data_IF_201633717632
#
_entry.id   IF_201633717632
#
_cell.length_a   1.000
_cell.length_b   1.000
_cell.length_c   1.000
_cell.angle_alpha   90.00
_cell.angle_beta   90.00
_cell.angle_gamma   90.00
#
_symmetry.space_group_name_H-M   'P 1'
#
loop_
_entity.id
_entity.type
_entity.pdbx_description
1 polymer ?
#
# COMPACT_ATOMS: atom_id res chain seq x y z
N UNK A 1 -31.20 13.26 -10.68
CA UNK A 1 -30.66 12.19 -9.83
C UNK A 1 -29.83 11.14 -10.87
N UNK A 2 -28.49 11.30 -10.63
CA UNK A 2 -27.58 10.55 -12.32
C UNK A 2 -27.41 8.74 -11.28
N UNK A 3 -27.79 7.80 -11.87
CA UNK A 3 -27.67 6.31 -11.77
C UNK A 3 -26.83 5.67 -12.28
N UNK A 4 -25.88 5.25 -11.09
CA UNK A 4 -24.71 4.15 -11.49
C UNK A 4 -25.52 2.68 -11.61
N UNK A 5 -24.78 2.27 -12.49
CA UNK A 5 -25.46 0.72 -12.96
C UNK A 5 -23.97 0.29 -12.56
N UNK A 6 -24.60 -1.01 -11.73
CA UNK A 6 -23.25 -2.35 -11.75
C UNK A 6 -23.79 -3.48 -12.20
N UNK A 7 -23.73 -3.75 -13.12
CA UNK A 7 -24.58 -5.36 -13.17
C UNK A 7 -23.95 -6.47 -12.68
N UNK A 8 -22.61 -6.85 -12.58
CA UNK A 8 -21.88 -7.60 -12.60
C UNK A 8 -22.05 -7.64 -10.76
N UNK A 9 -22.27 -6.79 -10.35
CA UNK A 9 -22.88 -6.88 -9.03
C UNK A 9 -23.49 -8.14 -8.57
N UNK A 10 -24.95 -8.14 -9.24
CA UNK A 10 -25.70 -9.45 -8.83
C UNK A 10 -25.59 -10.75 -9.23
N UNK A 11 -23.82 -10.81 -9.77
CA UNK A 11 -23.44 -12.32 -9.66
C UNK A 11 -22.83 -12.12 -8.49
N UNK A 12 -22.11 -11.67 -7.74
CA UNK A 12 -21.48 -11.58 -6.17
C UNK A 12 -22.48 -11.62 -5.16
N UNK A 13 -23.31 -10.45 -5.02
CA UNK A 13 -24.51 -10.74 -4.15
C UNK A 13 -24.96 -12.10 -3.63
N UNK A 14 -25.14 -12.84 -5.16
CA UNK A 14 -25.62 -13.87 -5.45
C UNK A 14 -24.89 -15.38 -4.14
N UNK A 15 -23.44 -15.57 -4.43
CA UNK A 15 -22.82 -16.32 -3.57
C UNK A 15 -22.08 -17.31 -4.33
N UNK A 16 -21.47 -17.12 -5.51
CA UNK A 16 -21.25 -18.31 -6.33
C UNK A 16 -19.73 -18.28 -6.04
N UNK A 17 -18.60 -17.81 -4.80
CA UNK A 17 -17.49 -17.43 -4.44
C UNK A 17 -17.41 -17.36 -3.37
N UNK A 18 -17.60 -18.38 -2.07
CA UNK A 18 -17.43 -17.85 -1.12
C UNK A 18 -16.22 -19.30 -0.37
N UNK A 19 -15.23 -18.55 -0.07
CA UNK A 19 -14.10 -19.25 0.72
C UNK A 19 -15.39 -19.57 2.40
N UNK A 20 -14.73 -21.07 2.67
CA UNK A 20 -15.49 -21.17 3.99
C UNK A 20 -15.10 -20.35 4.70
N UNK A 21 -15.99 -19.91 5.72
CA UNK A 21 -15.58 -19.19 6.94
C UNK A 21 -15.75 -17.37 6.53
N UNK A 22 -16.34 -16.35 7.44
CA UNK A 22 -15.87 -15.19 7.54
C UNK A 22 -14.41 -14.35 6.86
N UNK A 23 -13.87 -13.58 5.84
CA UNK A 23 -12.87 -13.28 5.19
C UNK A 23 -12.56 -12.27 6.07
N UNK A 24 -13.33 -11.35 7.16
CA UNK A 24 -12.88 -10.45 7.86
C UNK A 24 -12.65 -10.78 9.42
N UNK A 25 -12.41 -11.82 9.41
CA UNK A 25 -12.01 -13.13 10.55
C UNK A 25 -10.75 -13.70 10.48
N UNK A 26 -10.93 -14.68 8.97
CA UNK A 26 -9.56 -14.99 9.06
C UNK A 26 -8.67 -14.28 8.64
N UNK A 27 -8.24 -13.52 7.27
CA UNK A 27 -7.69 -12.35 6.73
C UNK A 27 -6.65 -11.78 8.27
N UNK A 28 -7.29 -11.23 9.33
CA UNK A 28 -6.55 -10.64 10.65
C UNK A 28 -5.82 -11.64 10.93
N UNK A 29 -6.34 -12.93 11.23
CA UNK A 29 -5.66 -13.92 12.07
C UNK A 29 -4.43 -14.53 11.48
N UNK A 30 -3.71 -13.98 10.33
CA UNK A 30 -2.85 -14.40 9.16
C UNK A 30 -1.98 -13.13 9.52
N UNK A 31 -0.50 -13.93 9.42
CA UNK A 31 0.68 -12.53 9.43
C UNK A 31 1.10 -11.77 8.65
N UNK A 32 -0.08 -12.06 7.53
CA UNK A 32 0.73 -11.51 5.61
C UNK A 32 -0.06 -10.51 5.67
N UNK A 33 0.08 -9.60 6.01
CA UNK A 33 -0.86 -8.56 6.03
C UNK A 33 -0.99 -8.03 4.59
N UNK A 34 0.29 -8.18 4.01
CA UNK A 34 0.33 -7.96 1.74
C UNK A 34 -0.41 -8.99 1.23
N UNK A 35 -0.53 -10.31 1.41
CA UNK A 35 -1.55 -10.99 1.07
C UNK A 35 -2.49 -10.72 1.66
N UNK A 36 -2.80 -10.17 2.55
CA UNK A 36 -4.49 -9.85 2.84
C UNK A 36 -5.01 -8.55 2.13
N UNK A 37 -3.79 -7.91 2.09
CA UNK A 37 -4.39 -6.71 1.74
C UNK A 37 -4.93 -5.86 2.79
N UNK A 38 -4.26 -6.27 4.06
CA UNK A 38 -4.53 -4.73 5.24
C UNK A 38 -3.94 -4.27 5.35
N UNK A 39 -3.97 -2.62 5.28
CA UNK A 39 -3.15 -1.37 5.28
C UNK A 39 -2.77 -1.03 6.53
N UNK A 40 -3.61 -1.26 7.25
CA UNK A 40 -3.09 -1.18 9.14
C UNK A 40 -4.16 -1.52 10.10
N UNK A 41 -3.71 -1.89 11.00
CA UNK A 41 -4.28 -2.73 12.28
C UNK A 41 -4.08 -1.51 13.51
N UNK A 42 -5.38 -1.40 13.78
CA UNK A 42 -5.83 -0.93 15.39
C UNK A 42 -5.61 -1.65 16.04
N UNK A 43 -6.31 -1.50 17.15
CA UNK A 43 -6.76 -2.17 18.65
C UNK A 43 -8.00 -3.30 18.36
N UNK A 44 -9.04 -2.36 18.14
CA UNK A 44 -10.03 -3.37 17.63
C UNK A 44 -11.09 -2.90 16.48
N UNK A 45 -10.43 -2.22 15.36
CA UNK A 45 -10.56 -2.83 14.38
C UNK A 45 -9.46 -2.65 13.06
N UNK A 46 -9.37 -2.94 11.88
CA UNK A 46 -8.34 -2.60 10.90
C UNK A 46 -9.16 -2.01 9.53
N UNK A 47 -8.02 -1.72 8.99
CA UNK A 47 -8.10 -1.20 7.65
C UNK A 47 -7.96 -2.58 6.38
N UNK A 48 -8.42 -2.40 5.59
CA UNK A 48 -8.13 -3.79 4.71
C UNK A 48 -8.75 -3.15 2.60
N UNK A 49 -7.82 -3.33 2.12
CA UNK A 49 -8.49 -3.24 0.85
C UNK A 49 -9.73 -4.00 0.02
N UNK A 50 -10.64 -4.19 -0.72
CA UNK A 50 -11.50 -4.35 -1.43
C UNK A 50 -11.11 -5.22 -2.48
N UNK A 51 -10.64 -6.41 -2.39
CA UNK A 51 -9.91 -7.15 -3.60
C UNK A 51 -10.92 -6.92 -4.92
N UNK A 52 -12.38 -6.78 -4.75
CA UNK A 52 -12.95 -6.22 -5.47
C UNK A 52 -13.54 -4.67 -5.91
N UNK A 53 -12.77 -3.99 -6.02
CA UNK A 53 -12.97 -2.47 -5.72
C UNK A 53 -14.00 -1.65 -6.57
N UNK A 54 -14.41 -0.97 -6.23
CA UNK A 54 -15.58 -0.11 -7.27
C UNK A 54 -14.71 0.98 -7.85
N UNK A 55 -13.60 1.20 -7.41
CA UNK A 55 -12.79 2.17 -8.04
C UNK A 55 -11.43 2.26 -7.57
N UNK A 56 -10.45 2.53 -8.19
CA UNK A 56 -9.14 2.23 -7.35
C UNK A 56 -8.98 3.11 -5.51
N UNK A 57 -8.24 2.43 -4.87
CA UNK A 57 -8.17 2.45 -3.77
C UNK A 57 -9.75 2.61 -3.17
N UNK A 58 -10.03 1.44 -3.65
CA UNK A 58 -11.58 1.31 -2.47
C UNK A 58 -11.04 0.65 -1.57
N UNK A 59 -11.13 1.02 -0.09
CA UNK A 59 -10.96 0.05 1.19
C UNK A 59 -12.31 0.22 2.25
N UNK A 60 -11.93 -1.07 3.20
CA UNK A 60 -13.03 -1.49 4.30
C UNK A 60 -12.21 -1.29 5.39
N UNK A 61 -13.05 -0.02 6.14
CA UNK A 61 -12.90 -0.25 7.95
C UNK A 61 -13.49 -1.63 8.32
N UNK A 62 -12.86 -2.42 9.40
CA UNK A 62 -13.83 -3.76 9.52
C UNK A 62 -13.49 -3.96 11.09
N UNK A 63 -13.98 -4.16 12.02
CA UNK A 63 -14.13 -4.40 13.13
C UNK A 63 -13.33 -6.10 13.23
N UNK A 64 -12.44 -5.80 14.65
CA UNK A 64 -12.12 -7.73 14.74
C UNK A 64 -13.44 -8.06 15.24
N UNK A 65 -14.25 -7.88 15.98
CA UNK A 65 -15.23 -8.74 16.43
C UNK A 65 -15.89 -9.03 15.17
N UNK A 66 -16.67 -10.12 15.39
CA UNK A 66 -17.38 -10.68 14.20
C UNK A 66 -18.87 -10.35 14.51
N UNK A 67 -19.78 -8.92 13.80
CA UNK A 67 -20.61 -8.40 13.98
C UNK A 67 -21.40 -8.05 12.83
N UNK A 68 -22.81 -7.95 12.53
CA UNK A 68 -23.50 -7.73 11.34
C UNK A 68 -23.74 -6.63 11.69
N UNK A 69 -23.99 -5.66 12.39
CA UNK A 69 -24.37 -4.63 13.02
C UNK A 69 -23.46 -3.71 14.15
N UNK A 70 -23.94 -2.15 13.84
CA UNK A 70 -23.37 -1.41 14.64
C UNK A 70 -23.90 -1.21 16.32
N UNK A 71 -25.17 -1.83 16.37
CA UNK A 71 -25.52 -2.22 17.76
C UNK A 71 -25.19 -3.44 18.28
N UNK A 72 -24.30 -4.34 17.79
CA UNK A 72 -23.24 -5.32 18.04
C UNK A 72 -21.98 -5.15 18.87
N UNK A 73 -21.81 -4.09 18.09
CA UNK A 73 -20.11 -3.71 18.85
C UNK A 73 -20.15 -2.60 19.66
N UNK A 74 -18.97 -2.82 20.88
CA UNK A 74 -18.43 -2.18 21.73
C UNK A 74 -18.19 -1.10 21.19
N UNK A 75 -18.87 0.42 22.20
CA UNK A 75 -19.11 1.79 21.91
C UNK A 75 -17.41 1.87 21.41
N UNK A 76 -16.00 2.14 21.92
CA UNK A 76 -14.80 1.73 21.45
C UNK A 76 -14.65 1.52 20.21
N UNK A 77 -15.28 0.39 19.58
CA UNK A 77 -14.97 -0.25 18.63
C UNK A 77 -15.64 0.59 17.24
N UNK A 78 -17.21 1.02 17.86
CA UNK A 78 -17.56 1.82 16.93
C UNK A 78 -16.40 3.38 17.04
N UNK A 79 -16.19 3.56 17.77
CA UNK A 79 -14.89 4.80 17.87
C UNK A 79 -14.43 5.10 17.19
N UNK A 80 -13.68 3.95 17.24
CA UNK A 80 -11.96 3.41 16.30
C UNK A 80 -12.29 3.51 14.70
N UNK A 81 -13.72 2.58 14.60
CA UNK A 81 -14.00 2.79 13.13
C UNK A 81 -13.98 4.07 12.57
N UNK A 82 -15.11 4.61 12.93
CA UNK A 82 -15.26 6.00 12.59
C UNK A 82 -13.42 6.92 12.33
N UNK A 83 -12.55 6.99 14.00
CA UNK A 83 -11.83 7.44 13.84
C UNK A 83 -10.22 7.18 12.98
N UNK A 84 -10.60 6.11 12.33
CA UNK A 84 -9.64 5.57 11.19
C UNK A 84 -10.11 6.48 10.28
N UNK A 85 -11.39 6.63 9.54
CA UNK A 85 -11.84 7.43 8.18
C UNK A 85 -11.31 8.63 8.07
N UNK A 86 -10.47 9.62 8.74
CA UNK A 86 -9.84 10.93 8.80
C UNK A 86 -8.45 10.27 8.17
N UNK A 87 -7.90 9.20 8.71
CA UNK A 87 -6.38 8.88 7.85
C UNK A 87 -6.41 8.09 6.61
N UNK A 88 -7.45 7.47 6.45
CA UNK A 88 -7.43 6.42 5.70
C UNK A 88 -7.92 7.59 4.27
N UNK A 89 -9.03 8.78 4.28
CA UNK A 89 -8.82 10.04 3.21
C UNK A 89 -8.20 10.68 3.11
N UNK A 90 -7.36 10.95 3.84
CA UNK A 90 -6.07 11.10 4.02
C UNK A 90 -4.80 10.82 3.04
N UNK A 91 -4.97 9.79 3.59
CA UNK A 91 -3.85 8.71 3.11
C UNK A 91 -3.96 8.55 0.99
N UNK A 92 -5.70 8.37 0.72
CA UNK A 92 -5.91 8.37 -0.42
C UNK A 92 -6.08 9.48 -0.83
N UNK A 93 -6.39 11.11 -0.55
CA UNK A 93 -6.39 12.27 -0.89
C UNK A 93 -4.77 12.63 -1.73
N UNK A 94 -3.99 12.80 -0.41
CA UNK A 94 -2.75 12.47 -1.16
C UNK A 94 -2.28 11.71 -2.35
N UNK A 95 -2.23 10.46 -1.81
CA UNK A 95 -1.59 9.56 -2.74
C UNK A 95 -2.61 9.18 -4.61
N UNK A 96 -4.00 9.36 -4.13
CA UNK A 96 -4.17 9.58 -5.42
C UNK A 96 -5.25 10.41 -6.17
N UNK A 97 -5.46 11.63 -5.22
CA UNK A 97 -5.80 13.08 -5.96
C UNK A 97 -6.71 12.75 -6.48
N UNK A 98 -8.09 11.96 -5.24
CA UNK A 98 -8.70 11.92 -5.88
C UNK A 98 -9.87 13.45 -5.20
N UNK A 99 -11.14 13.53 -5.69
CA UNK A 99 -11.71 14.95 -5.70
C UNK A 99 -12.64 14.72 -4.50
N UNK A 100 -13.70 13.66 -3.93
CA UNK A 100 -14.56 13.19 -3.16
C UNK A 100 -14.30 11.86 -2.74
N UNK A 101 -15.27 11.52 -1.79
CA UNK A 101 -15.39 10.43 -1.41
C UNK A 101 -16.96 9.58 -0.84
N UNK A 102 -16.65 8.32 -1.49
CA UNK A 102 -18.43 7.34 -0.76
C UNK A 102 -17.99 7.17 0.43
N UNK A 103 -18.66 7.45 1.72
CA UNK A 103 -18.46 6.67 2.70
C UNK A 103 -20.06 5.86 3.36
N UNK A 104 -19.89 4.77 3.61
CA UNK A 104 -21.12 4.12 3.49
C UNK A 104 -21.40 2.78 4.54
N UNK A 105 -22.18 1.98 4.73
CA UNK A 105 -22.22 0.39 4.95
C UNK A 105 -23.78 0.04 4.59
N UNK A 106 -23.48 -1.48 4.30
CA UNK A 106 -24.52 -1.84 3.77
C UNK A 106 -24.99 -2.63 4.57
N UNK A 107 -26.29 -2.36 5.80
CA UNK A 107 -26.93 -3.66 6.85
C UNK A 107 -27.71 -4.50 6.35
N UNK A 108 -27.10 -5.85 6.15
CA UNK A 108 -28.35 -6.61 6.08
C UNK A 108 -27.85 -7.05 4.80
N UNK A 109 -28.29 -8.52 3.90
CA UNK A 109 -28.45 -8.80 2.44
C UNK A 109 -29.39 -7.61 1.85
N UNK A 110 -30.57 -7.15 2.21
CA UNK A 110 -30.85 -6.82 1.51
C UNK A 110 -30.55 -5.12 1.47
N UNK A 111 -30.06 -4.49 2.21
CA UNK A 111 -28.97 -3.46 1.79
C UNK A 111 -27.72 -3.78 0.33
N UNK A 112 -28.02 -5.36 0.04
CA UNK A 112 -26.61 -5.09 -0.77
C UNK A 112 -25.17 -5.58 -0.10
N UNK A 113 -25.07 -5.99 1.22
CA UNK A 113 -23.89 -6.18 1.82
C UNK A 113 -23.90 -7.71 1.15
N UNK A 114 -22.01 -7.89 0.63
CA UNK A 114 -21.46 -8.70 -0.05
C UNK A 114 -21.41 -9.96 1.22
N UNK A 115 -20.92 -9.16 2.55
CA UNK A 115 -20.53 -10.32 3.78
C UNK A 115 -21.69 -9.42 4.61
N UNK A 116 -22.92 -10.22 4.94
CA UNK A 116 -24.18 -9.67 5.66
C UNK A 116 -23.96 -9.71 7.47
N UNK A 117 -23.08 -10.74 7.74
CA UNK A 117 -22.88 -11.74 9.02
C UNK A 117 -21.65 -10.62 9.45
N UNK A 118 -20.68 -9.64 8.82
CA UNK A 118 -19.50 -8.99 9.63
C UNK A 118 -19.42 -7.66 8.84
N UNK A 119 -20.19 -6.60 9.85
CA UNK A 119 -20.15 -5.07 9.59
C UNK A 119 -18.79 -4.55 8.80
N UNK A 120 -18.80 -4.00 7.67
CA UNK A 120 -18.20 -3.51 7.20
C UNK A 120 -17.75 -1.51 6.87
N UNK A 121 -17.53 -0.66 6.78
CA UNK A 121 -17.50 0.28 6.48
C UNK A 121 -16.85 0.45 5.18
N UNK A 122 -17.32 0.72 3.72
CA UNK A 122 -16.55 1.31 2.57
C UNK A 122 -15.96 2.48 2.65
N UNK A 123 -14.97 3.09 2.38
CA UNK A 123 -14.32 3.99 1.85
C UNK A 123 -14.01 4.04 0.16
N UNK A 124 -14.57 5.12 -0.35
CA UNK A 124 -14.65 4.87 -1.79
C UNK A 124 -13.86 6.30 -2.69
N UNK A 125 -12.89 6.09 -3.18
CA UNK A 125 -12.53 7.80 -3.25
C UNK A 125 -13.30 7.72 -4.79
N UNK A 126 -13.28 8.99 -5.39
CA UNK A 126 -14.49 9.66 -6.46
C UNK A 126 -13.65 10.94 -6.97
N UNK A 127 -13.59 10.33 -8.73
CA UNK A 127 -12.76 12.05 -9.40
C UNK A 127 -14.42 12.14 -10.09
N UNK A 128 -14.29 13.17 -11.03
CA UNK A 128 -15.03 13.89 -11.97
C UNK A 128 -15.22 12.90 -12.82
N UNK A 129 -16.10 12.59 -13.56
CA UNK A 129 -16.00 11.51 -14.73
C UNK A 129 -15.44 9.87 -14.56
N UNK A 130 -15.58 9.91 -13.20
CA UNK A 130 -14.97 8.21 -13.08
C UNK A 130 -16.38 6.94 -13.58
N UNK A 131 -17.27 7.55 -13.42
CA UNK A 131 -18.31 6.87 -14.09
C UNK A 131 -18.28 7.22 -15.50
N UNK A 132 -17.99 5.85 -16.94
CA UNK A 132 -17.86 5.74 -18.10
C UNK A 132 -19.21 4.96 -18.64
N UNK A 133 -19.06 4.69 -20.03
CA UNK A 133 -19.99 4.06 -20.59
C UNK A 133 -19.71 2.17 -20.12
N UNK A 134 -18.59 2.33 -20.13
CA UNK A 134 -18.11 0.53 -19.75
C UNK A 134 -18.66 0.02 -19.03
N UNK A 135 -18.71 0.38 -18.18
CA UNK A 135 -19.81 -0.36 -16.91
C UNK A 135 -20.86 -0.85 -17.35
N UNK A 136 -21.67 0.12 -18.21
CA UNK A 136 -23.26 -0.09 -18.54
C UNK A 136 -23.56 -1.12 -20.09
N UNK A 137 -22.19 -0.72 -20.72
CA UNK A 137 -22.95 -1.29 -22.22
C UNK A 137 -21.66 -2.44 -22.19
N UNK A 138 -20.65 -2.67 -21.46
CA UNK A 138 -19.54 -3.83 -21.57
C UNK A 138 -19.70 -4.39 -20.56
N UNK A 139 -20.31 -4.32 -19.23
CA UNK A 139 -20.11 -5.05 -17.95
C UNK A 139 -18.71 -5.03 -17.54
N UNK A 140 -18.12 -3.63 -17.60
CA UNK A 140 -16.49 -3.99 -17.65
C UNK A 140 -16.32 -2.44 -16.96
N UNK A 141 -15.23 -3.03 -15.52
CA UNK A 141 -14.87 -1.97 -15.13
C UNK A 141 -13.44 -1.85 -15.70
N UNK A 142 -13.00 -0.74 -15.83
CA UNK A 142 -11.36 -0.47 -16.39
C UNK A 142 -10.66 0.30 -14.98
N UNK A 143 -9.71 -0.58 -14.61
CA UNK A 143 -8.82 0.27 -13.20
C UNK A 143 -7.58 0.80 -13.69
N UNK A 144 -7.35 2.00 -13.19
CA UNK A 144 -6.22 2.43 -14.14
C UNK A 144 -4.65 2.08 -13.48
N UNK A 145 -4.98 1.24 -12.47
CA UNK A 145 -4.30 0.89 -11.81
C UNK A 145 -3.65 -0.20 -10.28
N UNK A 146 -2.98 -1.36 -10.41
CA UNK A 146 -2.86 -3.04 -9.74
C UNK A 146 -3.04 -2.96 -8.74
N UNK A 147 -3.81 -3.70 -7.91
CA UNK A 147 -3.65 -4.19 -6.42
C UNK A 147 -2.65 -3.47 -5.55
N UNK A 148 -1.79 -4.35 -6.08
CA UNK A 148 -0.07 -4.43 -5.12
C UNK A 148 0.45 -2.93 -5.39
N UNK A 149 0.40 -2.13 -6.34
CA UNK A 149 0.74 -0.76 -6.65
C UNK A 149 0.48 0.02 -5.57
N UNK A 150 -1.31 -0.01 -5.73
CA UNK A 150 -2.37 0.73 -4.68
C UNK A 150 -1.91 0.77 -3.98
N UNK A 151 -1.88 -0.43 -3.10
CA UNK A 151 -1.61 -0.98 -1.40
C UNK A 151 -0.68 -0.46 -1.05
N UNK A 152 0.72 -0.56 -2.26
CA UNK A 152 2.44 -0.11 -1.81
C UNK A 152 1.64 1.36 -1.51
N UNK A 153 1.28 2.04 -2.20
CA UNK A 153 1.35 3.42 -1.84
C UNK A 153 0.57 3.82 -0.49
N UNK A 154 -0.63 3.40 -0.74
CA UNK A 154 -1.52 3.59 0.26
C UNK A 154 -1.37 2.92 1.66
N UNK A 155 -0.49 2.14 1.61
CA UNK A 155 0.33 1.90 3.27
C UNK A 155 1.39 2.36 3.20
N UNK A 156 2.04 3.02 2.30
CA UNK A 156 3.34 3.35 2.55
C UNK A 156 2.63 5.41 3.02
N UNK A 157 1.74 5.82 2.70
CA UNK A 157 1.10 6.82 3.75
C UNK A 157 0.32 6.79 4.97
N UNK A 158 -0.04 5.78 4.85
CA UNK A 158 -0.55 5.42 6.14
C UNK A 158 0.73 5.11 7.64
N UNK A 159 1.60 4.17 7.29
CA UNK A 159 3.07 4.64 7.74
C UNK A 159 3.58 5.48 7.99
N UNK A 160 3.69 6.66 7.30
CA UNK A 160 4.48 8.11 7.54
C UNK A 160 3.27 9.10 8.47
N UNK A 161 1.90 8.33 8.08
CA UNK A 161 1.39 9.93 8.76
C UNK A 161 1.18 10.38 9.94
N UNK A 162 1.17 9.16 10.92
CA UNK A 162 1.31 9.39 12.45
C UNK A 162 0.22 8.53 12.91
N UNK A 163 -0.55 7.75 12.12
CA UNK A 163 -1.77 7.00 12.47
C UNK A 163 -0.93 5.70 13.70
N UNK A 164 -1.52 5.95 14.62
CA UNK A 164 -1.51 5.01 15.82
C UNK A 164 -0.30 4.92 16.49
N UNK A 165 0.24 6.42 16.80
CA UNK A 165 1.81 6.96 17.04
C UNK A 165 0.88 7.01 18.56
N UNK A 166 2.36 6.48 19.80
CA UNK A 166 2.15 7.50 21.13
C UNK A 166 2.82 8.41 20.94
N UNK A 167 1.64 9.46 21.91
CA UNK A 167 2.23 10.49 23.03
C UNK A 167 3.57 10.74 23.25
N UNK A 168 3.96 11.60 22.12
CA UNK A 168 5.96 11.85 21.95
C UNK A 168 6.92 11.19 20.84
N UNK A 169 5.56 10.30 20.10
CA UNK A 169 6.59 9.51 18.84
C UNK A 169 6.95 10.71 18.10
N UNK A 170 8.30 11.34 17.71
CA UNK A 170 9.14 12.35 17.01
C UNK A 170 9.66 11.64 15.79
N UNK A 171 9.36 10.33 15.69
CA UNK A 171 9.83 9.90 14.28
C UNK A 171 9.80 10.74 12.82
N UNK A 172 10.72 11.06 12.45
CA UNK A 172 10.81 11.35 11.47
C UNK A 172 10.61 10.88 9.98
N UNK A 173 9.08 11.05 9.48
CA UNK A 173 8.92 9.97 8.41
C UNK A 173 9.68 10.31 6.88
N UNK A 174 9.97 9.52 6.66
CA UNK A 174 10.95 9.04 5.63
C UNK A 174 9.97 8.16 4.29
N UNK A 175 10.85 8.29 3.04
CA UNK A 175 10.30 7.23 2.33
C UNK A 175 11.91 6.85 1.58
N UNK A 176 11.13 5.43 0.90
CA UNK A 176 12.58 4.88 0.52
C UNK A 176 12.37 3.77 -0.77
N UNK A 177 13.33 3.08 -1.50
CA UNK A 177 13.11 2.11 -1.96
C UNK A 177 13.67 0.61 -2.37
N UNK A 178 13.11 -0.26 -2.40
CA UNK A 178 13.65 -1.57 -2.80
C UNK A 178 13.97 -1.35 -4.36
N UNK A 179 14.71 -1.20 -5.00
CA UNK A 179 15.32 -0.99 -6.44
C UNK A 179 15.57 -2.10 -7.14
N UNK A 180 14.33 -2.71 -7.91
CA UNK A 180 14.58 -3.95 -8.95
C UNK A 180 15.03 -3.39 -10.51
N UNK A 181 16.04 -3.83 -11.19
CA UNK A 181 16.03 -3.19 -12.65
C UNK A 181 15.97 -4.87 -13.35
N UNK A 182 15.05 -5.36 -13.76
CA UNK A 182 14.32 -6.56 -14.29
C UNK A 182 15.40 -6.70 -15.57
N UNK A 183 15.16 -6.02 -16.97
CA UNK A 183 16.77 -5.98 -17.77
C UNK A 183 17.79 -6.54 -17.06
N UNK A 184 18.28 -6.25 -16.36
CA UNK A 184 19.57 -6.64 -15.74
C UNK A 184 19.73 -7.48 -14.91
N UNK A 185 18.10 -8.06 -14.20
CA UNK A 185 18.09 -8.78 -13.45
C UNK A 185 18.66 -9.00 -11.81
N UNK A 186 19.02 -7.55 -11.69
CA UNK A 186 19.69 -6.96 -10.69
C UNK A 186 19.10 -6.41 -9.50
N UNK A 187 19.42 -6.15 -8.56
CA UNK A 187 19.02 -4.81 -7.76
C UNK A 187 19.83 -3.77 -7.39
N UNK A 188 19.97 -2.83 -7.28
CA UNK A 188 20.28 -1.50 -7.47
C UNK A 188 20.70 -0.93 -5.87
N UNK A 189 21.38 -1.31 -5.84
CA UNK A 189 21.83 -0.19 -4.16
C UNK A 189 22.19 1.34 -4.08
N UNK A 190 22.57 2.12 -3.42
CA UNK A 190 23.10 3.19 -3.31
C UNK A 190 24.51 3.22 -2.33
N UNK A 191 25.50 3.56 -2.96
CA UNK A 191 26.41 3.84 -2.08
C UNK A 191 26.56 5.16 -1.37
N UNK A 192 26.51 5.07 -0.20
CA UNK A 192 26.80 6.59 1.04
C UNK A 192 27.55 7.14 1.01
N UNK A 193 27.88 8.38 1.68
CA UNK A 193 29.24 9.09 1.54
C UNK A 193 30.58 8.23 2.23
N UNK A 194 29.95 7.59 3.63
CA UNK A 194 30.71 6.70 4.20
C UNK A 194 31.46 5.46 3.51
N UNK A 195 30.73 5.09 2.01
CA UNK A 195 31.32 3.94 1.27
C UNK A 195 30.07 2.95 1.59
N UNK A 196 29.42 3.15 2.33
CA UNK A 196 27.90 1.61 2.94
C UNK A 196 27.18 1.45 1.75
N UNK A 197 26.73 0.71 1.63
CA UNK A 197 25.44 0.21 0.76
C UNK A 197 24.30 0.07 1.38
N UNK A 198 23.50 0.76 0.92
CA UNK A 198 22.06 1.14 1.42
C UNK A 198 21.27 1.48 0.66
N UNK A 199 20.00 1.11 0.89
CA UNK A 199 18.81 1.56 -0.17
C UNK A 199 18.45 3.02 -0.13
N UNK A 200 18.00 3.46 -1.35
CA UNK A 200 17.74 4.92 -1.24
C UNK A 200 16.53 5.26 -0.45
N UNK A 201 16.77 6.35 0.12
CA UNK A 201 15.64 6.96 1.11
C UNK A 201 15.78 8.26 1.65
N UNK A 202 14.85 9.10 1.52
CA UNK A 202 14.83 10.78 1.74
C UNK A 202 14.12 11.13 2.49
N UNK A 203 13.51 12.51 2.93
CA UNK A 203 12.91 12.61 3.60
C UNK A 203 11.90 13.31 2.62
N UNK A 204 10.42 13.71 2.91
CA UNK A 204 9.32 13.58 2.38
C UNK A 204 8.96 15.02 2.37
N UNK A 205 8.92 15.79 1.12
CA UNK A 205 9.27 17.15 1.06
C UNK A 205 7.17 17.65 1.38
N UNK A 206 7.11 18.97 2.20
CA UNK A 206 6.10 19.60 1.82
C UNK A 206 4.70 19.09 0.90
N UNK A 207 4.13 18.16 0.84
CA UNK A 207 2.95 18.17 -0.36
C UNK A 207 3.18 17.09 -0.89
N UNK A 208 4.33 16.15 -0.94
CA UNK A 208 5.19 15.21 -1.12
C UNK A 208 4.19 14.10 -0.79
N UNK A 209 3.51 13.20 -1.44
CA UNK A 209 3.20 11.72 -0.84
C UNK A 209 4.62 10.98 -0.62
N UNK A 210 5.08 9.56 0.11
CA UNK A 210 5.73 8.96 0.50
C UNK A 210 6.43 8.06 -0.41
N UNK A 211 5.53 7.66 -1.99
CA UNK A 211 5.70 7.07 -3.15
C UNK A 211 6.42 7.89 -3.87
N UNK A 212 6.12 9.15 -3.96
CA UNK A 212 6.80 10.19 -5.27
C UNK A 212 8.20 9.89 -4.44
N UNK A 213 8.42 11.12 -3.11
CA UNK A 213 9.53 10.89 -2.60
C UNK A 213 10.21 9.53 -3.17
N UNK A 214 9.72 8.06 -2.73
CA UNK A 214 10.50 7.31 -2.58
C UNK A 214 10.97 7.28 -4.35
N UNK A 215 10.49 7.69 -5.18
CA UNK A 215 10.44 7.32 -6.51
C UNK A 215 11.86 8.55 -7.12
N UNK A 216 11.61 10.02 -6.26
CA UNK A 216 12.25 11.30 -6.50
C UNK A 216 13.79 10.44 -6.35
N UNK A 217 13.90 9.90 -4.92
CA UNK A 217 15.18 9.76 -4.24
C UNK A 217 16.07 8.58 -5.11
N UNK A 218 15.03 7.46 -6.06
CA UNK A 218 15.88 6.76 -6.67
C UNK A 218 16.51 7.36 -7.91
N UNK A 219 15.78 8.19 -9.01
CA UNK A 219 16.47 9.29 -9.73
C UNK A 219 17.22 10.29 -9.48
N UNK A 220 17.54 11.07 -7.79
CA UNK A 220 18.58 11.58 -7.86
C UNK A 220 19.07 11.60 -6.89
N UNK A 221 19.28 9.98 -6.49
CA UNK A 221 20.44 9.74 -5.58
C UNK A 221 21.16 8.45 -6.52
N UNK A 222 20.50 7.72 -7.53
CA UNK A 222 21.28 6.83 -8.40
C UNK A 222 20.80 6.40 -9.86
N UNK A 223 19.99 8.16 -10.73
CA UNK A 223 20.02 8.45 -11.65
C UNK A 223 19.28 7.18 -12.74
N UNK A 224 18.56 6.59 -12.17
CA UNK A 224 17.42 5.97 -12.37
C UNK A 224 15.92 6.33 -12.66
N UNK A 225 15.17 5.89 -13.47
CA UNK A 225 13.58 6.32 -13.45
C UNK A 225 13.27 4.97 -13.28
N UNK A 226 12.24 5.24 -12.08
CA UNK A 226 11.49 3.90 -11.10
C UNK A 226 9.87 4.40 -11.40
N UNK A 227 9.05 3.04 -11.07
CA UNK A 227 7.82 2.89 -11.39
C UNK A 227 7.40 1.79 -9.86
N UNK A 228 6.48 2.09 -9.23
CA UNK A 228 6.41 1.52 -7.78
C UNK A 228 5.68 0.52 -8.55
N UNK A 229 6.22 -1.11 -7.76
CA UNK A 229 5.14 -2.38 -7.60
C UNK A 229 5.16 -3.14 -6.69
N UNK A 230 5.02 -2.79 -6.19
CA UNK A 230 4.82 -3.44 -4.44
C UNK A 230 5.32 -2.82 -3.31
N UNK A 231 4.77 -3.40 -2.02
CA UNK A 231 5.19 -2.81 -0.63
C UNK A 231 6.40 -3.58 -0.52
N UNK A 232 7.52 -3.19 0.07
CA UNK A 232 8.21 -3.37 0.60
C UNK A 232 8.10 -3.79 2.19
N UNK A 233 8.47 -2.68 3.01
CA UNK A 233 7.75 -2.79 4.49
C UNK A 233 8.46 -1.58 4.95
N UNK A 234 8.42 -1.49 6.36
CA UNK A 234 8.80 -0.32 6.75
C UNK A 234 9.95 -0.70 8.06
N UNK A 235 10.95 0.59 8.28
CA UNK A 235 11.65 0.03 9.23
C UNK A 235 12.10 1.55 10.10
N UNK A 236 12.44 1.13 11.61
CA UNK A 236 12.52 2.62 12.00
C UNK A 236 13.71 2.45 13.06
N UNK A 237 14.52 3.41 13.10
CA UNK A 237 15.86 3.54 13.32
C UNK A 237 16.40 4.92 13.83
N UNK A 238 17.62 5.15 14.88
CA UNK A 238 18.05 6.40 15.23
C UNK A 238 19.21 6.55 14.67
N UNK A 239 19.57 7.97 14.43
CA UNK A 239 20.51 8.28 13.77
C UNK A 239 20.91 9.78 14.47
N UNK A 240 21.93 10.00 14.72
CA UNK A 240 22.31 10.84 15.68
C UNK A 240 21.10 11.62 16.79
N UNK A 241 20.83 10.67 17.27
CA UNK A 241 19.85 10.76 18.66
C UNK A 241 18.08 11.64 17.89
N UNK A 242 18.23 11.64 16.70
CA UNK A 242 17.40 11.76 16.03
C UNK A 242 16.57 10.60 15.06
N UNK A 243 14.95 9.95 15.82
CA UNK A 243 14.47 8.63 15.59
C UNK A 243 13.85 8.85 14.21
N UNK A 244 14.04 8.20 13.13
CA UNK A 244 13.44 8.17 11.48
C UNK A 244 12.68 7.16 11.39
N UNK A 245 11.48 6.73 10.54
CA UNK A 245 10.26 5.90 10.17
C UNK A 245 10.28 6.13 8.74
N UNK A 246 10.96 4.98 8.20
CA UNK A 246 10.92 4.55 6.43
C UNK A 246 10.32 4.29 6.00
N UNK A 247 8.73 4.31 5.06
CA UNK A 247 8.73 3.53 4.49
C UNK A 247 9.27 2.94 3.07
N UNK A 248 9.16 1.87 2.61
CA UNK A 248 10.16 1.18 1.64
C UNK A 248 9.17 0.64 0.56
N UNK A 249 9.02 0.99 -0.64
CA UNK A 249 8.15 0.38 -1.81
C UNK A 249 9.42 -0.67 -2.79
N UNK A 250 8.65 -0.82 -3.22
CA UNK A 250 9.39 -2.05 -4.09
C UNK A 250 9.18 -1.45 -5.56
N UNK A 251 10.29 -0.73 -6.23
CA UNK A 251 10.00 -0.22 -7.26
C UNK A 251 10.84 -0.70 -8.63
N UNK A 252 10.27 -0.93 -9.64
CA UNK A 252 11.12 -1.31 -10.83
C UNK A 252 11.96 -0.07 -11.54
N UNK A 253 13.13 -0.74 -12.04
CA UNK A 253 13.94 0.61 -12.53
C UNK A 253 14.30 0.41 -13.73
N UNK A 254 14.85 1.43 -14.40
CA UNK A 254 15.64 1.63 -15.80
C UNK A 254 16.33 2.79 -15.91
N UNK A 255 17.39 3.08 -16.63
CA UNK A 255 18.19 3.94 -16.79
C UNK A 255 17.97 5.49 -16.74
N UNK A 256 18.01 5.98 -16.50
CA UNK A 256 17.71 7.66 -16.43
C UNK A 256 18.36 8.25 -17.02
N UNK A 257 18.14 9.40 -17.30
CA UNK A 257 18.89 10.52 -18.14
C UNK A 257 20.66 10.89 -17.37
N UNK A 258 20.66 10.57 -16.51
CA UNK A 258 21.76 11.10 -15.71
C UNK A 258 22.34 9.57 -15.24
N UNK A 259 22.18 8.62 -15.92
CA UNK A 259 22.60 7.17 -15.22
C UNK A 259 23.76 6.99 -15.58
N UNK A 260 24.71 7.55 -16.33
CA UNK A 260 25.69 6.61 -16.95
C UNK A 260 26.90 7.88 -15.78
N UNK A 261 26.21 8.80 -15.18
CA UNK A 261 27.18 10.06 -13.82
C UNK A 261 27.18 8.69 -12.14
N UNK A 262 26.08 7.93 -12.18
CA UNK A 262 25.85 7.51 -11.30
C UNK A 262 26.32 5.73 -10.88
N UNK A 263 26.56 5.38 -12.02
CA UNK A 263 26.99 4.09 -12.65
C UNK A 263 28.55 3.79 -11.89
N UNK A 264 28.28 2.92 -11.02
CA UNK A 264 29.76 2.72 -10.11
C UNK A 264 30.37 3.68 -9.32
N UNK A 265 29.67 4.58 -9.38
CA UNK A 265 29.90 5.67 -8.23
C UNK A 265 28.98 5.60 -7.64
N UNK A 266 27.36 6.36 -7.35
CA UNK A 266 27.02 6.50 -6.18
C UNK A 266 25.71 4.83 -6.49
N UNK A 267 25.45 4.34 -7.77
CA UNK A 267 24.80 3.22 -8.02
C UNK A 267 25.69 1.66 -7.69
N UNK A 268 25.08 0.74 -7.54
CA UNK A 268 25.85 -0.37 -7.84
C UNK A 268 24.47 -1.64 -7.73
N UNK A 269 24.59 -2.00 -9.10
CA UNK A 269 23.99 -3.38 -9.52
C UNK A 269 24.99 -4.39 -8.82
N UNK A 270 23.68 -5.25 -8.11
CA UNK A 270 24.23 -6.94 -7.62
C UNK A 270 23.06 -7.62 -7.96
N UNK A 271 23.51 -8.94 -7.91
CA UNK A 271 22.91 -9.94 -8.05
C UNK A 271 22.23 -10.45 -6.02
N UNK A 272 20.88 -10.40 -6.64
CA UNK A 272 20.14 -10.16 -5.44
C UNK A 272 20.73 -11.00 -4.14
N UNK A 273 21.20 -11.83 -4.10
CA UNK A 273 21.88 -12.50 -2.84
C UNK A 273 23.11 -11.58 -2.39
N UNK A 274 23.96 -11.21 -3.10
CA UNK A 274 25.15 -10.29 -3.13
C UNK A 274 24.22 -8.75 -2.45
N UNK A 275 23.45 -8.68 -2.90
CA UNK A 275 22.98 -7.27 -2.30
C UNK A 275 22.13 -7.26 -0.97
N UNK A 276 21.64 -8.16 -0.76
CA UNK A 276 21.50 -8.66 0.91
C UNK A 276 22.38 -8.76 1.62
N UNK A 277 23.76 -9.53 1.06
CA UNK A 277 24.84 -9.51 1.86
C UNK A 277 25.57 -8.40 1.95
N UNK A 278 25.48 -6.96 0.88
CA UNK A 278 26.28 -6.30 1.17
C UNK A 278 25.47 -5.06 1.62
N UNK A 279 24.33 -4.95 2.24
CA UNK A 279 23.35 -4.15 3.21
C UNK A 279 24.07 -4.23 4.69
N UNK A 280 24.37 -2.84 5.39
CA UNK A 280 25.35 -2.83 6.38
C UNK A 280 24.02 -3.27 7.76
N UNK A 281 22.50 -2.52 7.37
CA UNK A 281 21.35 -3.06 8.21
C UNK A 281 20.53 -4.10 8.10
N UNK A 282 20.46 -5.10 9.69
CA UNK A 282 19.63 -5.89 9.39
C UNK A 282 18.15 -5.83 8.80
N UNK A 283 17.41 -4.39 9.62
CA UNK A 283 16.47 -4.44 9.27
C UNK A 283 16.22 -3.71 7.29
N UNK A 284 17.43 -3.54 7.00
CA UNK A 284 17.77 -3.21 5.30
C UNK A 284 17.42 -4.57 4.63
N UNK A 285 18.33 -5.29 5.39
CA UNK A 285 18.51 -6.61 4.50
C UNK A 285 16.87 -7.70 4.57
N UNK A 286 16.19 -7.44 5.70
CA UNK A 286 15.29 -8.13 5.66
C UNK A 286 14.17 -7.59 4.95
N UNK A 287 13.92 -5.98 4.48
CA UNK A 287 12.88 -5.80 3.66
C UNK A 287 13.11 -6.18 2.66
N UNK A 288 15.02 -6.10 1.96
CA UNK A 288 15.03 -6.77 0.73
C UNK A 288 14.65 -8.21 0.74
N UNK A 289 14.69 -8.98 1.29
CA UNK A 289 14.74 -10.55 1.39
C UNK A 289 13.32 -10.68 1.00
N UNK A 290 12.26 -9.92 2.13
CA UNK A 290 10.85 -10.13 2.31
C UNK A 290 10.77 -9.58 0.59
N UNK A 291 10.59 -8.48 0.04
CA UNK A 291 10.60 -7.74 -1.44
C UNK A 291 11.17 -8.44 -2.27
N UNK A 292 12.37 -9.66 -2.24
CA UNK A 292 12.82 -10.36 -3.33
C UNK A 292 11.87 -12.07 -3.22
N UNK A 293 11.30 -12.16 -2.24
CA UNK A 293 10.77 -13.42 -2.04
C UNK A 293 9.04 -13.11 -2.81
N UNK A 294 8.84 -11.89 -3.06
CA UNK A 294 7.34 -11.44 -3.88
C UNK A 294 8.23 -11.42 -4.77
N UNK A 295 8.86 -10.31 -4.89
CA UNK A 295 9.27 -9.84 -6.40
C UNK A 295 10.24 -11.30 -7.66
N UNK A 296 9.30 -12.80 -7.29
CA UNK A 296 10.05 -13.74 -8.09
C UNK A 296 9.58 -13.46 -9.78
N UNK A 297 8.09 -13.16 -9.36
CA UNK A 297 7.74 -12.99 -11.06
C UNK A 297 8.37 -11.67 -11.91
N UNK A 298 9.33 -10.62 -11.13
CA UNK A 298 9.52 -9.40 -11.71
C UNK A 298 11.26 -9.28 -12.43
N UNK A 299 11.69 -10.37 -11.89
CA UNK A 299 13.09 -10.64 -12.04
C UNK A 299 13.17 -11.95 -12.86
N UNK A 300 12.34 -12.15 -13.21
CA UNK A 300 12.22 -13.79 -14.08
C UNK A 300 13.02 -14.88 -13.71
N UNK A 301 12.70 -15.04 -12.61
CA UNK A 301 12.75 -16.61 -11.88
C UNK A 301 11.68 -17.38 -12.48
N UNK A 302 12.25 -18.16 -13.63
CA UNK A 302 11.52 -19.17 -13.73
C UNK A 302 10.74 -20.22 -13.09
N UNK A 303 10.08 -20.72 -13.06
CA UNK A 303 9.67 -22.12 -12.42
C UNK A 303 10.47 -23.46 -13.03
#
# INVERSE_FOLDING_TARGET
MERLWTPWRMQYVGGEVREPGCIFCLRPAGDDDVASLILHRGTTAFVIMNLYPYNTGHVMVVPYQHAATLADLPPETVTEIFGLLPWVTAAQQRTLRCEGFNIGLNIGSVAGAGVADHLHVHVVPRWEGDANFMPIIANTMVLPELIPVTYAKLRAELVVSGLGREPGDRALPQAGAVVLVPAERKVALRRARDGSLVLPKGQIEPGEAAWQTALREVGEEMGLRAQVADWAGASRFTVDGEEKLVAYLTVTAEPGPDWEAHLGVDTLLLDPEEAVAALTHDGARDILRSALDRAGSLLGAGA
#
